data_IF_867799780337
#
_entry.id   IF_867799780337
#
_cell.length_a   1.000
_cell.length_b   1.000
_cell.length_c   1.000
_cell.angle_alpha   90.00
_cell.angle_beta   90.00
_cell.angle_gamma   90.00
#
_symmetry.space_group_name_H-M   'P 1'
#
loop_
_entity.id
_entity.type
_entity.pdbx_description
1 polymer ?
#
# COMPACT_ATOMS: atom_id res chain seq x y z
N UNK A 1 -20.60 2.92 0.50
CA UNK A 1 -18.96 3.21 0.01
C UNK A 1 -18.00 1.56 -0.06
N UNK A 2 -17.68 0.95 -0.91
CA UNK A 2 -16.68 0.15 -0.58
C UNK A 2 -15.29 0.35 -0.35
N UNK A 3 -14.76 -0.69 -0.33
CA UNK A 3 -13.01 -0.42 0.36
C UNK A 3 -12.10 -0.39 -0.38
N UNK A 4 -12.77 -0.48 -2.21
CA UNK A 4 -11.78 0.15 -3.64
C UNK A 4 -12.09 1.47 -3.32
N UNK A 5 -13.33 1.96 -3.30
CA UNK A 5 -13.91 3.38 -3.51
C UNK A 5 -13.27 4.30 -2.06
N UNK A 6 -12.99 3.74 -1.16
CA UNK A 6 -12.63 4.14 0.21
C UNK A 6 -10.88 3.95 -0.12
N UNK A 7 -10.49 3.81 -0.90
CA UNK A 7 -8.86 3.15 -1.14
C UNK A 7 -8.49 4.55 -2.05
N UNK A 8 -9.62 3.98 -3.55
CA UNK A 8 -9.75 5.55 -4.68
C UNK A 8 -9.57 6.72 -4.12
N UNK A 9 -10.24 7.19 -2.65
CA UNK A 9 -10.29 8.70 -1.94
C UNK A 9 -9.39 8.89 -1.18
N UNK A 10 -8.36 7.99 -0.29
CA UNK A 10 -7.21 7.82 -0.09
C UNK A 10 -6.40 8.57 -1.11
N UNK A 11 -6.18 7.67 -2.05
CA UNK A 11 -5.06 8.11 -3.28
C UNK A 11 -5.50 9.51 -3.84
N UNK A 12 -6.69 9.56 -3.72
CA UNK A 12 -6.97 11.24 -4.02
C UNK A 12 -6.87 12.74 -3.17
N UNK A 13 -7.06 11.89 -1.93
CA UNK A 13 -6.63 13.37 -0.92
C UNK A 13 -4.78 13.06 -1.18
N UNK A 14 -4.13 12.12 -0.91
CA UNK A 14 -2.68 12.16 -1.13
C UNK A 14 -2.40 13.12 -2.45
N UNK A 15 -3.39 12.43 -3.45
CA UNK A 15 -2.52 13.53 -4.84
C UNK A 15 -2.82 15.04 -4.46
N UNK A 16 -4.18 15.23 -3.87
CA UNK A 16 -4.47 16.76 -3.64
C UNK A 16 -3.80 17.58 -2.75
N UNK A 17 -3.10 16.91 -1.62
CA UNK A 17 -2.13 17.46 -0.42
C UNK A 17 -0.80 17.74 -1.30
N UNK A 18 -0.17 16.95 -2.80
CA UNK A 18 1.17 16.79 -2.91
C UNK A 18 0.66 18.47 -4.51
N UNK A 19 -0.87 18.29 -4.76
CA UNK A 19 -0.73 19.33 -6.48
C UNK A 19 -1.09 20.85 -5.96
N UNK A 20 -0.97 21.08 -4.82
CA UNK A 20 -1.28 22.57 -4.57
C UNK A 20 -1.02 23.39 -3.33
N UNK A 21 -0.93 22.43 -2.46
CA UNK A 21 -0.57 22.71 -1.09
C UNK A 21 0.85 22.92 -0.51
N UNK A 22 1.90 21.92 -1.59
CA UNK A 22 3.51 21.70 -0.69
C UNK A 22 4.31 22.42 -1.05
N UNK A 23 4.48 23.87 -2.04
CA UNK A 23 5.22 24.85 -2.32
C UNK A 23 5.11 25.89 -1.33
N UNK A 24 3.24 26.38 -0.86
CA UNK A 24 2.53 27.26 -0.42
C UNK A 24 2.08 26.95 0.72
N UNK A 25 2.88 26.15 1.72
CA UNK A 25 2.58 25.85 2.83
C UNK A 25 3.67 26.04 3.78
N UNK A 26 3.96 27.51 3.77
CA UNK A 26 5.24 27.88 4.43
C UNK A 26 5.53 28.01 5.79
N UNK A 27 4.58 26.96 6.61
CA UNK A 27 4.52 27.09 8.25
C UNK A 27 4.35 25.48 8.78
N UNK A 28 4.75 24.68 7.12
CA UNK A 28 4.31 23.08 7.70
C UNK A 28 5.90 22.29 7.66
N UNK A 29 6.31 21.53 8.65
CA UNK A 29 7.71 20.85 8.35
C UNK A 29 6.73 19.52 7.12
N UNK A 30 7.73 20.38 6.24
CA UNK A 30 8.00 18.96 4.97
C UNK A 30 7.73 17.84 4.90
N UNK A 31 8.66 17.24 5.97
CA UNK A 31 8.38 15.90 6.51
C UNK A 31 6.95 15.13 6.82
N UNK A 32 6.39 16.34 7.57
CA UNK A 32 4.72 15.60 7.67
C UNK A 32 3.83 15.40 6.92
N UNK A 33 4.38 16.51 6.17
CA UNK A 33 3.31 16.20 4.85
C UNK A 33 4.11 15.34 4.12
N UNK A 34 4.87 14.64 3.93
CA UNK A 34 5.60 13.75 3.13
C UNK A 34 4.79 12.01 4.17
N UNK A 35 4.96 12.26 5.16
CA UNK A 35 4.28 11.26 6.16
C UNK A 35 3.01 11.23 5.79
N UNK A 36 2.34 12.12 6.19
CA UNK A 36 1.02 11.96 5.51
C UNK A 36 0.31 11.58 4.00
N UNK A 37 1.38 11.91 3.02
CA UNK A 37 1.11 11.64 1.72
C UNK A 37 1.43 9.88 1.64
N UNK A 38 2.17 9.32 2.36
CA UNK A 38 2.93 7.85 2.09
C UNK A 38 1.86 7.23 2.44
N UNK A 39 1.73 7.87 4.10
CA UNK A 39 0.35 6.80 4.92
C UNK A 39 -0.81 6.89 3.98
N UNK A 40 -1.23 7.88 3.44
CA UNK A 40 -2.67 7.41 2.42
C UNK A 40 -2.32 6.83 1.37
N UNK A 41 -1.11 6.96 0.70
CA UNK A 41 -0.68 6.34 -0.56
C UNK A 41 -1.25 4.59 -0.40
N UNK A 42 -0.23 4.14 0.95
CA UNK A 42 -0.11 2.54 1.42
C UNK A 42 -1.48 2.36 1.50
N UNK A 43 -2.12 3.05 2.87
CA UNK A 43 -3.50 3.10 3.13
C UNK A 43 -4.88 2.36 2.07
N UNK A 44 -4.58 4.00 0.76
CA UNK A 44 -5.57 3.82 -0.14
C UNK A 44 -4.77 2.21 -1.00
N UNK A 45 -4.10 1.60 -1.57
CA UNK A 45 -3.71 0.49 -1.75
C UNK A 45 -3.56 -0.80 -0.97
N UNK A 46 -3.94 -0.23 0.21
CA UNK A 46 -3.88 -1.85 1.37
C UNK A 46 -5.55 -2.13 1.11
N UNK A 47 -6.67 -0.59 1.46
CA UNK A 47 -7.93 -0.99 1.27
C UNK A 47 -8.44 -1.58 -0.56
N UNK A 48 -7.87 -1.38 -1.48
CA UNK A 48 -8.04 -2.12 -2.76
C UNK A 48 -7.79 -3.41 -2.88
N UNK A 49 -6.24 -3.86 -2.37
CA UNK A 49 -6.15 -4.91 -2.00
C UNK A 49 -6.68 -5.91 -1.34
N UNK A 50 -7.07 -5.28 -0.33
CA UNK A 50 -8.12 -6.10 0.76
C UNK A 50 -9.22 -6.03 -0.04
N UNK A 51 -9.97 -5.28 -0.86
CA UNK A 51 -11.69 -5.46 -1.30
C UNK A 51 -10.95 -6.77 -2.45
N UNK A 52 -10.01 -6.69 -3.35
CA UNK A 52 -9.57 -7.70 -4.06
C UNK A 52 -9.86 -9.09 -3.31
N UNK A 53 -9.08 -9.12 -2.09
CA UNK A 53 -9.19 -10.69 -1.65
C UNK A 53 -10.53 -11.12 -1.00
N UNK A 54 -11.01 -10.25 -0.22
CA UNK A 54 -12.73 -10.62 -0.51
C UNK A 54 -13.39 -10.87 -1.90
N UNK A 55 -12.87 -10.24 -2.72
CA UNK A 55 -14.02 -10.76 -4.00
C UNK A 55 -13.23 -12.21 -4.25
N UNK A 56 -12.55 -12.40 -3.96
CA UNK A 56 -11.36 -14.19 -4.18
C UNK A 56 -11.51 -15.19 -3.09
N UNK A 57 -11.89 -14.42 -1.86
CA UNK A 57 -11.97 -15.40 -0.66
C UNK A 57 -13.21 -15.56 0.43
N UNK A 58 -14.36 -15.50 -0.17
CA UNK A 58 -15.75 -15.56 0.70
C UNK A 58 -15.35 -16.09 2.62
N UNK A 59 -14.08 -16.71 2.46
CA UNK A 59 -13.76 -17.61 4.07
C UNK A 59 -13.10 -16.13 4.76
N UNK A 60 -12.96 -14.70 4.08
CA UNK A 60 -12.51 -13.80 5.19
C UNK A 60 -13.68 -12.78 5.26
N UNK A 61 -13.91 -12.12 6.38
CA UNK A 61 -14.89 -11.40 6.66
C UNK A 61 -14.33 -9.75 6.85
N UNK A 62 -15.04 -8.33 6.01
CA UNK A 62 -14.70 -7.46 5.74
C UNK A 62 -13.99 -6.64 6.95
N UNK A 63 -14.54 -7.23 7.99
CA UNK A 63 -14.45 -6.64 9.40
C UNK A 63 -13.30 -6.91 9.93
N UNK A 64 -12.70 -8.11 9.80
CA UNK A 64 -11.25 -8.22 9.85
C UNK A 64 -10.04 -7.90 9.44
N UNK A 65 -9.62 -7.28 10.62
CA UNK A 65 -8.30 -7.13 10.43
C UNK A 65 -7.17 -7.92 10.02
N UNK A 66 -6.39 -7.67 8.62
CA UNK A 66 -5.42 -8.45 8.31
C UNK A 66 -3.63 -7.70 8.37
N UNK A 67 -2.57 -8.50 8.79
CA UNK A 67 -1.56 -7.60 8.88
C UNK A 67 -1.18 -8.02 7.46
N UNK A 68 0.10 -6.95 8.18
CA UNK A 68 0.91 -6.43 6.44
C UNK A 68 1.87 -7.48 5.52
N UNK A 69 2.61 -8.02 6.79
CA UNK A 69 3.70 -9.24 6.37
C UNK A 69 4.94 -8.53 6.11
N UNK A 70 5.78 -9.08 5.76
CA UNK A 70 7.60 -8.79 5.17
C UNK A 70 7.23 -9.33 3.89
N UNK A 71 8.75 -8.86 3.14
CA UNK A 71 9.15 -9.38 1.45
C UNK A 71 9.77 -11.13 2.06
N UNK A 72 10.42 -11.64 2.68
CA UNK A 72 10.14 -12.79 3.72
C UNK A 72 9.34 -13.06 3.36
N UNK A 73 8.08 -12.92 4.36
CA UNK A 73 6.91 -13.64 4.20
C UNK A 73 6.08 -13.72 2.83
N UNK A 74 5.97 -13.26 2.00
CA UNK A 74 6.01 -12.95 1.09
C UNK A 74 6.79 -14.23 0.46
N UNK A 75 8.05 -14.23 -0.03
CA UNK A 75 8.71 -14.99 -0.67
C UNK A 75 9.03 -16.43 -0.13
N UNK A 76 9.03 -16.37 0.85
CA UNK A 76 9.20 -17.87 1.71
C UNK A 76 7.60 -19.00 1.32
N UNK A 77 6.78 -18.78 1.18
CA UNK A 77 5.93 -19.63 0.83
C UNK A 77 5.83 -19.53 -0.28
N UNK A 78 6.15 -21.29 -0.66
CA UNK A 78 6.33 -21.63 -1.80
C UNK A 78 5.10 -21.96 -2.42
N UNK A 79 3.76 -22.73 -1.67
CA UNK A 79 2.63 -23.31 -1.79
C UNK A 79 1.34 -22.48 -1.84
N UNK A 80 0.49 -22.62 -3.05
CA UNK A 80 -0.72 -21.35 -2.48
C UNK A 80 -1.84 -21.83 -1.94
N UNK A 81 -1.62 -23.29 -1.21
CA UNK A 81 -2.79 -23.59 -0.06
C UNK A 81 -2.21 -22.71 1.11
N UNK A 82 -1.02 -23.05 1.13
CA UNK A 82 -0.40 -21.98 2.60
C UNK A 82 -0.52 -20.76 2.53
N UNK A 83 -0.56 -20.19 1.45
CA UNK A 83 -0.46 -18.51 1.42
C UNK A 83 -1.74 -18.10 1.23
N UNK A 84 -2.92 -18.94 0.69
CA UNK A 84 -4.22 -18.31 1.26
C UNK A 84 -4.97 -18.89 2.86
N UNK A 85 -4.17 -19.39 3.88
CA UNK A 85 -4.37 -19.21 5.18
C UNK A 85 -3.94 -18.20 5.70
N UNK A 86 -3.13 -17.49 5.40
CA UNK A 86 -1.90 -15.95 6.03
C UNK A 86 -2.97 -15.33 6.99
N UNK A 87 -2.40 -14.85 7.86
CA UNK A 87 -2.78 -13.42 8.30
C UNK A 87 -2.05 -12.50 7.73
N UNK A 88 -1.51 -12.54 6.99
CA UNK A 88 -1.02 -11.03 6.24
C UNK A 88 -1.69 -10.96 4.37
N UNK A 89 -1.94 -9.68 4.76
CA UNK A 89 -3.29 -9.59 3.25
C UNK A 89 -2.24 -9.79 2.14
N UNK A 90 -1.34 -9.33 1.82
CA UNK A 90 -0.22 -9.39 0.78
C UNK A 90 0.05 -10.79 0.39
N UNK A 91 0.42 -11.29 1.68
CA UNK A 91 0.62 -13.16 1.02
C UNK A 91 -0.38 -13.78 0.48
N UNK A 92 -1.67 -13.43 1.61
CA UNK A 92 -2.85 -14.08 1.30
C UNK A 92 -3.06 -14.12 -0.50
N UNK A 93 -3.19 -12.84 -0.66
CA UNK A 93 -3.50 -12.25 -1.73
C UNK A 93 -2.78 -12.82 -3.35
N UNK A 94 -1.59 -12.88 -3.06
CA UNK A 94 -0.30 -13.82 -3.18
C UNK A 94 -1.20 -15.15 -3.79
N UNK A 95 -1.55 -15.65 -2.64
CA UNK A 95 -1.81 -17.54 -2.56
C UNK A 95 -2.93 -17.45 -3.86
N UNK A 96 -3.95 -16.42 -4.19
CA UNK A 96 -4.82 -16.38 -5.15
C UNK A 96 -4.30 -16.45 -7.20
N UNK A 97 -2.97 -15.53 -6.88
CA UNK A 97 -2.60 -14.53 -7.98
C UNK A 97 -0.78 -15.14 -8.04
N UNK A 98 -0.47 -16.51 -8.61
CA UNK A 98 0.86 -16.52 -8.45
C UNK A 98 1.38 -16.49 -9.63
N UNK A 99 1.02 -15.82 -10.61
CA UNK A 99 1.63 -15.56 -11.59
C UNK A 99 3.14 -14.31 -11.20
N UNK A 100 3.60 -14.21 -12.04
CA UNK A 100 4.49 -13.55 -11.76
C UNK A 100 4.28 -12.20 -11.30
N UNK A 101 3.57 -11.38 -12.45
CA UNK A 101 2.52 -10.23 -12.04
C UNK A 101 2.06 -10.18 -10.75
N UNK A 102 1.40 -11.13 -10.16
CA UNK A 102 0.51 -11.16 -8.81
C UNK A 102 1.72 -10.79 -7.54
N UNK A 103 2.79 -11.61 -8.44
CA UNK A 103 3.50 -11.43 -7.01
C UNK A 103 4.43 -10.33 -6.97
N UNK A 104 4.95 -9.96 -8.23
CA UNK A 104 5.60 -8.45 -7.94
C UNK A 104 4.78 -7.27 -7.84
N UNK A 105 3.47 -7.32 -8.02
CA UNK A 105 2.28 -6.38 -6.89
C UNK A 105 2.56 -6.62 -5.71
N UNK A 106 2.81 -7.91 -4.93
CA UNK A 106 2.58 -8.05 -3.72
C UNK A 106 4.12 -7.42 -2.93
N UNK A 107 4.70 -7.68 -3.67
CA UNK A 107 6.12 -7.60 -3.41
C UNK A 107 6.17 -5.93 -3.48
N UNK A 108 5.73 -5.10 -4.14
CA UNK A 108 5.97 -3.75 -4.65
C UNK A 108 4.72 -2.87 -3.17
N UNK A 109 3.93 -3.74 -2.98
CA UNK A 109 2.99 -3.52 -1.34
C UNK A 109 3.90 -3.39 -0.68
N UNK A 110 4.45 -4.59 0.14
CA UNK A 110 5.43 -4.36 0.81
C UNK A 110 6.62 -3.49 0.74
N UNK A 111 7.04 -2.93 0.02
CA UNK A 111 7.89 -2.04 0.05
C UNK A 111 7.24 -0.51 0.48
N UNK A 112 6.09 -0.21 -0.36
CA UNK A 112 5.49 0.60 -0.10
C UNK A 112 4.80 0.94 1.83
N UNK A 113 5.12 -0.23 1.91
CA UNK A 113 4.56 -0.54 3.60
C UNK A 113 6.02 -0.41 4.67
N UNK A 114 6.72 -0.76 4.05
CA UNK A 114 8.12 -0.62 4.87
C UNK A 114 8.84 0.61 4.88
N UNK A 115 8.33 1.61 3.76
CA UNK A 115 8.72 3.33 3.42
C UNK A 115 7.76 3.62 4.65
N UNK A 116 6.58 3.37 4.62
CA UNK A 116 5.72 3.97 5.20
C UNK A 116 6.07 4.09 6.83
N UNK A 117 6.62 2.62 7.41
CA UNK A 117 6.60 2.51 8.87
C UNK A 117 8.23 3.56 9.10
N UNK A 118 9.03 3.65 8.17
CA UNK A 118 10.16 4.46 8.35
C UNK A 118 9.34 6.13 8.91
N UNK A 119 8.49 6.48 8.54
CA UNK A 119 8.01 7.99 8.11
C UNK A 119 6.79 7.94 9.37
N UNK A 120 5.83 6.87 9.67
CA UNK A 120 5.29 6.79 11.15
C UNK A 120 6.12 6.83 11.87
N UNK A 121 7.19 5.56 12.62
CA UNK A 121 7.92 5.45 13.63
C UNK A 121 9.09 6.90 13.96
N UNK A 122 9.90 7.36 12.59
CA UNK A 122 11.03 8.66 12.42
C UNK A 122 11.08 9.25 11.99
N UNK A 123 10.23 10.30 11.90
CA UNK A 123 10.12 11.87 10.78
C UNK A 123 11.38 12.68 10.81
N UNK A 124 12.26 12.19 11.56
CA UNK A 124 13.52 12.87 11.72
C UNK A 124 14.19 12.74 10.34
N UNK A 125 13.73 12.08 9.28
CA UNK A 125 14.77 11.93 8.17
C UNK A 125 15.13 13.57 7.49
N UNK A 126 16.16 14.03 6.90
CA UNK A 126 16.61 14.98 6.26
C UNK A 126 15.29 15.19 5.18
N UNK A 127 15.16 16.78 5.29
CA UNK A 127 13.72 17.04 4.42
C UNK A 127 13.89 16.24 2.61
N UNK A 128 15.38 16.51 2.31
CA UNK A 128 15.59 16.02 0.63
C UNK A 128 15.18 14.76 0.50
N UNK A 129 15.52 13.56 1.68
CA UNK A 129 15.50 12.28 1.74
C UNK A 129 13.88 12.16 1.50
N UNK A 130 12.93 12.79 2.45
CA UNK A 130 11.74 12.25 2.31
C UNK A 130 11.03 13.12 1.14
N UNK A 131 11.56 13.70 0.64
CA UNK A 131 11.11 14.29 -0.86
C UNK A 131 11.36 13.12 -1.79
N UNK A 132 12.31 12.98 -2.07
CA UNK A 132 13.01 11.91 -2.46
C UNK A 132 11.93 10.50 -2.35
N UNK A 133 11.68 10.06 -1.42
CA UNK A 133 10.88 8.71 -0.77
C UNK A 133 9.50 8.94 -1.21
N UNK A 134 9.19 10.09 -0.97
CA UNK A 134 7.38 10.70 -1.37
C UNK A 134 7.33 10.19 -2.92
N UNK A 135 8.43 10.91 -4.02
CA UNK A 135 8.47 10.47 -5.11
C UNK A 135 7.96 8.99 -5.66
N UNK A 136 9.30 7.96 -4.88
CA UNK A 136 9.19 6.60 -5.41
C UNK A 136 7.55 5.78 -4.55
N UNK A 137 7.52 6.45 -3.28
CA UNK A 137 5.68 5.84 -3.16
C UNK A 137 4.76 5.92 -3.41
N UNK A 138 4.48 7.30 -4.67
CA UNK A 138 3.58 7.82 -5.67
C UNK A 138 3.41 7.07 -6.84
N UNK A 139 5.05 6.86 -7.12
CA UNK A 139 4.68 5.68 -8.24
C UNK A 139 4.53 4.42 -8.32
N UNK A 140 5.33 4.35 -6.62
CA UNK A 140 4.78 2.52 -6.52
C UNK A 140 3.27 2.88 -6.11
N UNK A 141 2.70 3.35 -5.58
CA UNK A 141 1.28 3.61 -5.14
C UNK A 141 0.31 3.61 -6.37
N UNK A 142 0.67 3.94 -7.35
CA UNK A 142 0.10 4.50 -9.14
C UNK A 142 -0.06 2.65 -9.38
N UNK A 143 1.30 2.53 -9.70
CA UNK A 143 1.23 1.10 -10.47
C UNK A 143 0.68 -0.24 -9.79
N UNK A 144 1.16 0.23 -8.26
CA UNK A 144 0.17 -0.90 -7.71
C UNK A 144 -1.64 -0.81 -7.68
N UNK A 145 -2.28 0.76 -7.24
CA UNK A 145 -3.37 0.94 -7.72
C UNK A 145 -3.93 0.44 -9.10
N UNK A 146 -3.00 0.35 -10.03
CA UNK A 146 -3.28 -0.14 -10.96
C UNK A 146 -3.63 -1.33 -11.43
N UNK A 147 -2.40 -1.57 -11.20
CA UNK A 147 -2.34 -3.46 -11.16
C UNK A 147 -3.35 -4.09 -10.26
N UNK A 148 -3.49 -4.23 -9.36
CA UNK A 148 -4.69 -4.41 -8.22
C UNK A 148 -5.92 -4.52 -8.94
N UNK A 149 -6.13 -3.76 -10.28
CA UNK A 149 -7.52 -3.38 -10.58
C UNK A 149 -7.57 -4.14 -12.04
N UNK A 150 -6.55 -4.42 -12.45
CA UNK A 150 -6.33 -5.12 -13.53
C UNK A 150 -6.37 -6.39 -13.38
N UNK A 151 -5.70 -7.17 -12.03
CA UNK A 151 -6.18 -8.63 -11.54
C UNK A 151 -7.91 -9.19 -11.25
N UNK A 152 -7.52 -10.31 -12.90
CA UNK A 152 -9.18 -10.17 -12.82
C UNK A 152 -9.12 -11.88 -11.90
#
# INVERSE_FOLDING_TARGET
MTLEQKGDRNLEIARFIDSDDFEKLSGFPKQHLCSTIINRLYYGVYLIGKQRLLQKDNSINAKKSLSHGTEYSIKSIKNNKEARKSSFLWVRLKGFYSDKKGLQLCLLAVKLHELRDIYDYNCDSKQETALKDLVGCKQQAQLLSKGLKELQ
#
